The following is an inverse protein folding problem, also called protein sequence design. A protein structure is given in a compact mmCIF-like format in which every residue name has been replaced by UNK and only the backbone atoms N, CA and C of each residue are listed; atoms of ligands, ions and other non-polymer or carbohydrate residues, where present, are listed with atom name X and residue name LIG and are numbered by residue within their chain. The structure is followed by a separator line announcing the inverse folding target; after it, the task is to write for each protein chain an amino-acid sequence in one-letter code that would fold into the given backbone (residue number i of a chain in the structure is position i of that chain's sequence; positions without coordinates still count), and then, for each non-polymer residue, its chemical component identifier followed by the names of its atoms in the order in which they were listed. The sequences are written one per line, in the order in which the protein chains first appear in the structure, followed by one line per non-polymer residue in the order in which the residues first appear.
data_IF_458162827517
#
_entry.id   IF_458162827517
#
_cell.length_a   1.000
_cell.length_b   1.000
_cell.length_c   1.000
_cell.angle_alpha   90.00
_cell.angle_beta   90.00
_cell.angle_gamma   90.00
#
_symmetry.space_group_name_H-M   'P 1'
#
loop_
_entity.id
_entity.type
_entity.pdbx_description
1 polymer ?
#
# COMPACT_ATOMS: atom_id res chain seq x y z
N UNK A 1 8.74 11.38 13.25
CA UNK A 1 7.35 10.91 13.25
C UNK A 1 7.11 9.58 11.88
N UNK A 2 6.29 8.45 11.68
CA UNK A 2 6.36 7.75 11.37
C UNK A 2 4.99 7.57 10.51
N UNK A 3 5.44 7.12 9.26
CA UNK A 3 4.42 6.96 8.33
C UNK A 3 4.63 5.58 7.85
N UNK A 4 3.06 5.13 7.55
CA UNK A 4 3.11 3.98 6.26
C UNK A 4 2.87 3.83 5.13
N UNK A 5 3.85 3.18 4.41
CA UNK A 5 3.54 3.35 2.81
C UNK A 5 2.18 3.18 2.47
N UNK A 6 1.26 2.46 2.76
CA UNK A 6 0.19 2.16 1.95
C UNK A 6 -0.61 3.55 2.43
N UNK A 7 -0.16 4.48 2.46
CA UNK A 7 -1.20 5.50 2.67
C UNK A 7 -0.63 6.05 1.88
N UNK A 8 0.02 6.34 1.09
CA UNK A 8 0.33 7.53 0.20
C UNK A 8 -0.39 7.56 -1.04
N UNK A 9 -0.79 8.78 -0.84
CA UNK A 9 -1.76 9.33 -1.92
C UNK A 9 -3.73 8.73 -1.43
N UNK A 10 -3.45 8.45 -0.10
CA UNK A 10 -4.97 8.59 0.38
C UNK A 10 -4.92 10.43 0.41
N UNK A 11 -6.91 10.23 1.19
CA UNK A 11 -6.96 11.22 1.56
C UNK A 11 -6.09 11.73 3.22
N UNK A 12 -5.64 13.01 2.75
CA UNK A 12 -4.69 14.20 3.76
C UNK A 12 -5.40 13.80 5.34
N UNK A 13 -6.25 14.26 5.21
CA UNK A 13 -7.50 14.26 6.46
C UNK A 13 -7.45 12.62 6.86
N UNK A 14 -7.65 11.82 6.12
CA UNK A 14 -8.17 10.42 6.39
C UNK A 14 -6.75 9.92 6.94
N UNK A 15 -5.40 10.57 6.74
CA UNK A 15 -4.00 10.33 7.38
C UNK A 15 -3.99 10.84 8.62
N UNK A 16 -4.07 11.86 8.96
CA UNK A 16 -4.29 12.79 10.29
C UNK A 16 -5.32 12.32 11.34
N UNK A 17 -6.55 11.74 11.04
CA UNK A 17 -7.39 11.20 11.77
C UNK A 17 -7.45 9.89 12.06
N UNK A 18 -6.17 9.31 11.13
CA UNK A 18 -5.89 7.70 11.14
C UNK A 18 -5.03 8.19 12.39
N UNK A 19 -3.90 8.73 12.38
CA UNK A 19 -2.88 9.24 13.23
C UNK A 19 -3.61 9.47 14.77
N UNK A 20 -4.46 10.33 15.14
CA UNK A 20 -5.10 11.31 15.96
C UNK A 20 -6.50 10.49 16.60
N UNK A 21 -6.92 9.33 16.40
CA UNK A 21 -8.11 8.40 16.38
C UNK A 21 -8.35 7.05 15.57
N UNK A 22 -6.96 6.06 15.64
CA UNK A 22 -6.72 5.20 15.15
C UNK A 22 -7.78 3.82 15.93
N UNK A 23 -8.57 4.10 16.97
CA UNK A 23 -9.58 3.11 17.44
C UNK A 23 -11.00 2.97 16.54
N UNK A 24 -10.73 4.27 15.72
CA UNK A 24 -12.03 4.75 14.64
C UNK A 24 -11.74 4.38 13.40
N UNK A 25 -10.74 3.54 13.26
CA UNK A 25 -10.33 2.81 11.81
C UNK A 25 -10.87 1.27 11.78
N UNK A 26 -11.93 1.21 11.10
CA UNK A 26 -12.56 0.40 10.62
C UNK A 26 -12.35 -0.65 9.41
N UNK A 27 -11.76 -1.46 9.19
CA UNK A 27 -11.58 -2.69 8.70
C UNK A 27 -12.31 -3.96 9.01
N UNK A 28 -13.07 -4.28 8.11
CA UNK A 28 -13.86 -5.72 8.54
C UNK A 28 -13.24 -6.82 8.29
N UNK A 29 -13.68 -7.61 9.69
CA UNK A 29 -12.99 -8.97 9.41
C UNK A 29 -12.97 -9.59 8.19
N UNK A 30 -13.91 -9.56 7.79
CA UNK A 30 -14.53 -10.76 6.21
C UNK A 30 -13.55 -10.04 5.08
N UNK A 31 -12.68 -8.65 5.04
CA UNK A 31 -11.92 -7.72 4.00
C UNK A 31 -10.25 -8.57 4.39
N UNK A 32 -10.34 -8.20 5.87
CA UNK A 32 -8.61 -8.83 6.69
C UNK A 32 -8.41 -10.75 6.25
N UNK A 33 -9.60 -11.43 6.22
CA UNK A 33 -9.64 -12.86 6.07
C UNK A 33 -9.37 -13.29 4.49
N UNK A 34 -9.90 -11.80 3.60
CA UNK A 34 -9.93 -12.60 2.32
C UNK A 34 -8.76 -12.03 1.55
N UNK A 35 -8.14 -10.75 2.48
CA UNK A 35 -6.75 -10.48 1.96
C UNK A 35 -5.65 -11.60 2.57
N UNK A 36 -5.76 -12.14 3.56
CA UNK A 36 -5.04 -13.36 3.78
C UNK A 36 -5.23 -13.97 3.31
N UNK A 37 -6.30 -14.85 2.70
CA UNK A 37 -6.54 -15.75 1.65
C UNK A 37 -5.34 -15.56 0.84
N UNK A 38 -5.82 -14.07 -0.17
CA UNK A 38 -5.05 -14.01 -1.34
C UNK A 38 -3.40 -13.95 -1.19
N UNK A 39 -2.79 -13.70 -0.29
CA UNK A 39 -1.90 -13.96 -0.02
C UNK A 39 -1.37 -15.45 0.31
N UNK A 40 -2.09 -16.19 0.69
CA UNK A 40 -2.02 -17.49 1.08
C UNK A 40 -1.75 -18.08 -0.45
N UNK A 41 -2.73 -17.56 -1.13
CA UNK A 41 -3.20 -18.53 -2.55
C UNK A 41 -1.63 -17.86 -3.45
N UNK A 42 -1.40 -17.00 -3.41
CA UNK A 42 -0.23 -16.41 -4.31
C UNK A 42 1.13 -16.62 -3.95
N UNK A 43 1.50 -17.24 -2.26
CA UNK A 43 2.51 -17.80 -1.93
C UNK A 43 2.65 -19.15 -2.55
N UNK A 44 1.46 -20.21 -2.99
CA UNK A 44 1.74 -21.69 -3.16
C UNK A 44 1.69 -21.81 -5.04
N UNK A 45 1.45 -19.92 -5.62
CA UNK A 45 1.82 -20.23 -6.57
C UNK A 45 3.48 -19.80 -7.01
N UNK A 46 4.15 -19.25 -6.13
CA UNK A 46 5.16 -18.77 -5.88
C UNK A 46 6.23 -20.04 -5.77
N UNK A 47 5.78 -20.18 -4.87
CA UNK A 47 6.46 -21.75 -4.23
C UNK A 47 6.23 -23.16 -5.61
N UNK A 48 5.15 -23.10 -6.29
CA UNK A 48 5.09 -23.81 -7.13
C UNK A 48 6.24 -23.56 -8.42
N UNK A 49 6.28 -22.29 -8.63
CA UNK A 49 7.10 -21.59 -9.63
C UNK A 49 8.33 -21.90 -9.24
N UNK A 50 9.04 -22.72 -8.03
CA UNK A 50 10.18 -22.41 -7.41
C UNK A 50 11.49 -21.19 -7.01
N UNK A 51 9.88 -20.24 -7.01
CA UNK A 51 10.74 -18.73 -6.88
C UNK A 51 11.09 -18.34 -5.75
N UNK A 52 12.27 -18.18 -5.12
CA UNK A 52 12.45 -17.58 -4.16
C UNK A 52 12.36 -15.91 -3.26
N UNK A 53 11.85 -16.59 -2.74
CA UNK A 53 11.30 -15.24 -1.98
C UNK A 53 11.00 -15.19 0.17
N UNK A 54 11.18 -13.83 0.21
CA UNK A 54 10.41 -13.51 1.77
C UNK A 54 9.95 -13.07 2.04
N UNK A 55 8.89 -13.30 2.67
CA UNK A 55 7.60 -13.12 3.37
C UNK A 55 7.42 -12.02 4.19
N UNK A 56 6.74 -11.01 3.54
CA UNK A 56 5.96 -10.12 4.80
C UNK A 56 7.50 -9.36 5.29
N UNK A 57 8.30 -9.07 4.38
CA UNK A 57 9.32 -7.86 4.91
C UNK A 57 9.04 -6.77 5.45
N UNK A 58 9.48 -6.51 6.31
CA UNK A 58 9.63 -4.89 7.00
C UNK A 58 10.82 -4.15 6.26
N UNK A 59 10.28 -3.18 5.29
CA UNK A 59 10.82 -2.02 4.97
C UNK A 59 11.07 -0.50 5.10
N UNK A 60 11.97 0.00 5.24
CA UNK A 60 12.57 1.17 5.87
C UNK A 60 13.23 2.55 4.62
N UNK A 61 12.13 3.18 4.78
CA UNK A 61 12.69 4.64 3.87
C UNK A 61 12.40 5.71 5.09
N UNK A 62 14.01 6.12 5.58
CA UNK A 62 14.42 7.63 6.30
C UNK A 62 14.58 8.89 5.47
N UNK A 63 13.91 9.81 5.94
CA UNK A 63 13.69 11.29 5.26
C UNK A 63 14.45 11.93 6.81
N UNK A 64 14.86 13.33 6.14
CA UNK A 64 15.36 14.38 7.17
C UNK A 64 14.36 14.29 8.31
N UNK A 65 13.37 14.74 7.92
CA UNK A 65 12.02 14.54 9.00
C UNK A 65 10.97 13.70 9.39
N UNK A 66 10.81 12.71 8.75
CA UNK A 66 10.16 11.57 9.18
C UNK A 66 10.34 10.23 8.30
N UNK A 67 10.18 9.05 8.67
CA UNK A 67 10.46 7.36 8.02
C UNK A 67 9.04 6.92 7.71
N UNK A 68 9.13 6.57 6.50
CA UNK A 68 8.58 5.97 6.24
C UNK A 68 8.64 4.17 5.87
N UNK A 69 7.87 3.52 7.00
CA UNK A 69 7.64 1.73 6.69
C UNK A 69 6.50 1.23 6.35
N UNK A 70 7.05 0.38 5.95
CA UNK A 70 5.81 -0.62 5.33
C UNK A 70 6.34 -2.16 5.74
N UNK A 71 5.30 -2.77 5.08
CA UNK A 71 5.58 -4.58 5.06
C UNK A 71 5.62 -5.16 3.98
N UNK A 72 5.66 -5.28 2.46
CA UNK A 72 5.83 -6.22 1.68
C UNK A 72 5.50 -7.38 1.72
N UNK A 73 4.45 -7.91 0.72
CA UNK A 73 3.95 -9.08 1.09
C UNK A 73 4.83 -10.24 0.63
N UNK A 74 5.39 -9.97 -0.48
CA UNK A 74 6.66 -11.17 -1.18
C UNK A 74 7.92 -9.84 -1.58
N UNK A 75 8.83 -10.72 -1.49
CA UNK A 75 10.04 -10.08 -1.95
C UNK A 75 10.93 -10.83 -2.18
N UNK A 76 11.13 -11.00 -3.40
CA UNK A 76 12.08 -11.55 -4.12
C UNK A 76 13.86 -11.40 -4.81
N UNK A 77 14.94 -11.77 -5.23
CA UNK A 77 16.20 -11.28 -6.01
C UNK A 77 15.58 -9.78 -6.60
N UNK A 78 14.16 -10.15 -7.63
CA UNK A 78 14.29 -8.61 -8.67
C UNK A 78 13.37 -8.09 -8.48
N UNK A 79 12.14 -8.49 -7.64
CA UNK A 79 11.18 -7.59 -7.66
C UNK A 79 10.38 -7.87 -6.25
N UNK A 80 9.82 -6.56 -6.20
CA UNK A 80 8.18 -6.56 -4.89
C UNK A 80 7.01 -7.37 -5.32
N UNK A 81 6.43 -8.07 -4.82
CA UNK A 81 4.96 -7.84 -4.45
C UNK A 81 3.99 -7.66 -4.10
N UNK A 82 3.30 -7.12 -4.06
CA UNK A 82 1.65 -6.44 -3.38
C UNK A 82 0.34 -7.27 -3.84
N UNK A 83 0.10 -8.10 -2.94
CA UNK A 83 -1.21 -8.86 -3.44
C UNK A 83 -2.21 -7.84 -2.89
N UNK A 84 -3.82 -8.17 -3.81
CA UNK A 84 -4.61 -6.95 -3.28
C UNK A 84 -6.09 -8.41 -2.98
N UNK A 85 -6.86 -8.55 -2.74
CA UNK A 85 -7.74 -9.19 -2.76
C UNK A 85 -8.83 -7.87 -2.96
N UNK A 86 -9.61 -8.47 -4.76
CA UNK A 86 -10.64 -7.81 -5.81
C UNK A 86 -11.79 -8.05 -5.92
N UNK A 87 -12.90 -7.63 -6.34
CA UNK A 87 -14.69 -8.21 -6.43
C UNK A 87 -14.33 -8.69 -7.58
N UNK A 88 -13.26 -7.44 -8.70
CA UNK A 88 -12.96 -8.07 -9.96
C UNK A 88 -11.78 -7.40 -10.29
N UNK A 89 -11.23 -8.04 -11.61
CA UNK A 89 -10.27 -7.14 -12.17
C UNK A 89 -10.06 -6.06 -12.23
N UNK A 90 -9.19 -4.83 -12.44
CA UNK A 90 -9.54 -4.00 -12.73
C UNK A 90 -7.97 -2.85 -12.43
N UNK A 91 -7.80 -1.89 -13.22
CA UNK A 91 -6.44 -1.23 -12.98
C UNK A 91 -6.43 -0.51 -11.84
N UNK A 92 -4.51 -0.68 -11.40
CA UNK A 92 -4.04 -0.52 -9.98
C UNK A 92 -4.58 0.65 -9.50
N UNK A 93 -5.13 1.26 -8.49
CA UNK A 93 -5.21 2.24 -8.08
C UNK A 93 -4.02 3.26 -7.52
N UNK A 94 -3.52 4.92 -7.99
CA UNK A 94 -2.95 5.50 -8.11
C UNK A 94 -1.76 5.19 -6.68
N UNK A 95 -3.11 5.13 -5.20
CA UNK A 95 -2.85 4.65 -3.70
C UNK A 95 -1.38 3.10 -4.29
N UNK A 96 -2.07 2.41 -5.02
CA UNK A 96 -1.56 0.62 -4.73
C UNK A 96 -0.03 1.24 -5.78
N UNK A 97 0.20 1.89 -7.03
CA UNK A 97 0.71 1.95 -7.76
C UNK A 97 2.44 2.54 -6.83
N UNK A 98 1.87 3.46 -5.77
CA UNK A 98 2.45 4.36 -5.19
C UNK A 98 3.33 3.87 -3.86
N UNK A 99 2.54 2.73 -3.10
CA UNK A 99 3.06 2.12 -2.40
C UNK A 99 3.65 1.34 -2.58
N UNK A 100 3.52 0.10 -3.91
CA UNK A 100 4.34 -0.67 -4.22
C UNK A 100 5.87 0.36 -4.85
N UNK A 101 5.95 1.14 -5.51
CA UNK A 101 6.86 2.19 -5.93
C UNK A 101 7.65 2.27 -4.70
N UNK A 102 7.16 2.66 -3.54
CA UNK A 102 8.08 3.46 -1.99
C UNK A 102 8.47 1.85 -1.84
N UNK A 103 7.74 0.62 -1.87
CA UNK A 103 8.54 -0.85 -1.50
C UNK A 103 9.86 -0.90 -2.59
N UNK A 104 10.20 -0.63 -3.98
CA UNK A 104 10.71 -0.89 -4.72
C UNK A 104 12.05 0.31 -4.48
N UNK A 105 11.68 1.55 -4.12
CA UNK A 105 12.50 2.30 -3.35
C UNK A 105 13.65 2.18 -2.11
N UNK A 106 12.48 1.14 -0.83
CA UNK A 106 13.29 0.80 0.27
C UNK A 106 14.15 -0.42 0.41
N UNK A 107 13.93 -1.33 -1.12
CA UNK A 107 14.48 -2.56 -0.93
C UNK A 107 15.52 -2.58 -2.41
N UNK A 108 15.57 -1.45 -3.19
CA UNK A 108 16.91 -1.13 -3.85
C UNK A 108 16.23 -2.22 -5.19
N UNK A 109 14.84 -2.56 -5.68
CA UNK A 109 14.45 -3.10 -6.25
C UNK A 109 13.85 -2.09 -7.90
N UNK A 110 13.96 -2.61 -8.96
CA UNK A 110 13.28 -1.78 -10.23
C UNK A 110 12.48 -2.64 -10.61
N UNK A 111 11.27 -3.40 -10.19
CA UNK A 111 10.49 -4.06 -10.45
C UNK A 111 9.57 -4.23 -9.47
N UNK A 112 8.40 -3.88 -9.56
CA UNK A 112 7.28 -4.24 -8.75
C UNK A 112 5.91 -4.99 -9.52
N UNK A 113 5.19 -5.78 -8.81
CA UNK A 113 4.12 -6.61 -8.98
C UNK A 113 3.31 -6.42 -8.53
N UNK A 114 2.10 -5.74 -8.63
CA UNK A 114 0.41 -5.60 -8.29
C UNK A 114 -0.04 -7.22 -8.59
N UNK A 115 -0.34 -8.03 -7.61
CA UNK A 115 -1.33 -8.77 -7.77
C UNK A 115 -2.40 -9.09 -7.14
N UNK A 116 -3.43 -8.96 -8.39
CA UNK A 116 -4.99 -9.16 -7.88
C UNK A 116 -5.24 -10.43 -8.01
N UNK A 117 -6.27 -10.74 -6.66
CA UNK A 117 -6.87 -12.30 -6.71
C UNK A 117 -8.41 -11.58 -6.41
N UNK A 118 -9.24 -12.60 -7.02
CA UNK A 118 -11.09 -12.53 -7.40
C UNK A 118 -11.61 -13.40 -6.44
N UNK A 119 -10.71 -14.72 -5.92
CA UNK A 119 -11.48 -15.49 -4.98
C UNK A 119 -11.29 -16.70 -6.43
N UNK A 120 -10.98 -16.03 -7.50
CA UNK A 120 -11.05 -17.53 -8.37
C UNK A 120 -9.60 -17.70 -9.49
N UNK A 121 -9.21 -16.80 -9.41
CA UNK A 121 -7.70 -16.52 -10.16
C UNK A 121 -6.99 -15.03 -9.51
N UNK A 122 -5.77 -15.04 -10.35
CA UNK A 122 -4.33 -14.27 -10.29
C UNK A 122 -4.90 -13.52 -11.50
N UNK A 123 -4.22 -11.84 -11.69
CA UNK A 123 -3.76 -10.85 -12.74
C UNK A 123 -2.44 -9.90 -12.35
N UNK A 124 -1.50 -9.90 -12.95
CA UNK A 124 -0.69 -9.59 -12.49
C UNK A 124 0.00 -8.37 -13.39
N UNK A 125 -0.36 -7.02 -12.58
CA UNK A 125 0.44 -5.60 -13.02
C UNK A 125 1.67 -5.20 -13.00
N UNK A 126 2.65 -5.53 -13.70
CA UNK A 126 3.95 -5.43 -13.47
C UNK A 126 4.34 -3.70 -13.89
N UNK A 127 5.16 -2.98 -12.58
CA UNK A 127 5.32 -1.54 -12.63
C UNK A 127 7.43 -1.94 -12.53
N UNK A 128 7.42 -0.77 -13.40
CA UNK A 128 8.82 0.04 -13.11
C UNK A 128 8.91 0.65 -11.79
N UNK A 129 9.85 0.59 -11.59
CA UNK A 129 10.41 2.35 -10.42
C UNK A 129 10.62 3.40 -11.06
N UNK A 130 10.02 4.30 -10.58
CA UNK A 130 9.74 5.80 -10.91
C UNK A 130 10.68 6.73 -9.99
N UNK A 131 11.24 7.88 -10.40
CA UNK A 131 11.76 8.31 -9.57
C UNK A 131 11.13 9.55 -9.41
N UNK A 132 10.46 10.20 -10.31
CA UNK A 132 9.07 10.83 -10.12
C UNK A 132 7.80 10.18 -9.18
N UNK A 133 7.46 9.34 -9.28
CA UNK A 133 6.47 9.03 -8.32
C UNK A 133 6.96 8.86 -7.00
N UNK A 134 8.45 8.32 -6.83
CA UNK A 134 8.99 8.64 -5.31
C UNK A 134 9.22 9.69 -4.50
N UNK A 135 9.21 10.55 -5.46
CA UNK A 135 9.57 12.58 -5.01
C UNK A 135 8.00 12.65 -4.56
N UNK A 136 7.01 12.48 -5.21
CA UNK A 136 5.41 12.82 -5.03
C UNK A 136 5.50 12.20 -4.21
N UNK A 137 5.73 10.96 -3.93
CA UNK A 137 4.98 10.28 -2.60
C UNK A 137 6.03 10.86 -1.47
N UNK A 138 7.30 11.42 -1.44
CA UNK A 138 7.37 11.90 -1.01
C UNK A 138 7.24 13.27 -0.36
N UNK A 139 6.95 14.13 -1.39
CA UNK A 139 6.55 15.37 -1.00
C UNK A 139 4.77 15.28 -0.37
N UNK A 140 4.10 14.28 -0.87
CA UNK A 140 2.70 13.87 0.02
C UNK A 140 2.56 13.86 1.59
N UNK A 141 3.91 12.89 2.11
CA UNK A 141 4.23 12.68 3.53
C UNK A 141 4.91 14.45 4.12
N UNK A 142 5.85 15.17 3.65
CA UNK A 142 6.37 15.98 3.71
C UNK A 142 4.96 17.36 4.15
N UNK A 143 3.62 16.94 3.04
CA UNK A 143 2.73 17.86 2.82
C UNK A 143 1.81 17.38 4.62
N UNK A 144 2.10 16.13 4.38
CA UNK A 144 0.97 15.73 5.79
C UNK A 144 2.27 16.14 7.36
N UNK A 145 3.19 15.97 7.45
CA UNK A 145 4.34 16.43 8.20
C UNK A 145 4.08 18.04 8.69
N UNK A 146 3.96 18.51 7.52
CA UNK A 146 4.01 19.89 7.91
C UNK A 146 2.76 20.37 8.44
N UNK A 147 1.39 19.69 8.25
CA UNK A 147 0.55 20.00 8.58
C UNK A 147 -0.76 20.16 7.89
N UNK A 148 -0.30 19.92 6.45
CA UNK A 148 -1.01 20.55 5.35
C UNK A 148 -1.46 19.18 4.73
N UNK A 149 -3.07 19.12 5.54
CA UNK A 149 -4.21 18.07 5.61
C UNK A 149 -4.82 18.57 4.88
N UNK A 150 -5.42 18.77 3.53
CA UNK A 150 -7.07 18.85 3.05
C UNK A 150 -8.04 17.73 3.06
N UNK A 151 -9.30 17.97 2.72
CA UNK A 151 -10.12 16.32 2.75
C UNK A 151 -10.23 16.66 1.49
N UNK A 152 -9.90 15.05 1.15
CA UNK A 152 -10.18 14.59 -0.49
C UNK A 152 -11.76 13.90 -0.41
N UNK A 153 -12.72 14.66 -1.11
CA UNK A 153 -14.10 14.27 -1.17
C UNK A 153 -13.93 13.15 -1.69
N UNK A 154 -13.57 12.96 -3.23
CA UNK A 154 -13.61 11.40 -3.85
C UNK A 154 -13.79 10.69 -3.36
N UNK A 155 -12.87 9.99 -1.77
CA UNK A 155 -12.31 9.05 -1.26
C UNK A 155 -13.19 8.84 -0.47
N UNK A 156 -14.33 9.47 -0.01
CA UNK A 156 -15.16 9.60 1.15
C UNK A 156 -16.19 7.62 1.65
N UNK A 157 -16.69 7.59 -0.35
CA UNK A 157 -17.47 6.82 0.22
C UNK A 157 -17.71 5.78 0.72
N UNK A 158 -16.24 5.38 0.72
CA UNK A 158 -15.69 3.82 1.25
C UNK A 158 -14.79 4.27 2.80
N UNK A 159 -14.85 5.57 3.57
CA UNK A 159 -13.98 6.19 4.24
C UNK A 159 -14.56 5.66 5.85
N UNK A 160 -13.80 4.79 6.55
CA UNK A 160 -14.22 4.35 8.18
C UNK A 160 -14.12 5.81 9.02
N UNK A 161 -13.53 6.67 8.68
CA UNK A 161 -13.94 8.34 9.57
C UNK A 161 -14.74 9.12 9.21
N UNK A 162 -15.75 8.71 8.08
CA UNK A 162 -16.61 9.67 7.21
C UNK A 162 -17.54 10.03 8.55
N UNK A 163 -18.16 9.52 9.84
CA UNK A 163 -18.51 10.43 10.70
C UNK A 163 -18.11 10.79 11.77
N UNK A 164 -17.06 10.76 11.56
CA UNK A 164 -16.38 11.92 12.46
C UNK A 164 -15.71 12.96 11.64
N UNK A 165 -15.45 13.04 10.44
CA UNK A 165 -14.51 13.82 9.40
C UNK A 165 -15.83 14.73 9.33
N UNK A 166 -16.13 15.81 10.52
CA UNK A 166 -16.90 17.14 9.84
C UNK A 166 -16.58 17.76 8.97
N UNK A 167 -17.44 17.98 7.92
CA UNK A 167 -18.02 18.78 6.59
C UNK A 167 -16.43 19.49 6.36
#
# INVERSE_FOLDING_TARGET
MRFIASWVFKCPYWVYLKNKYPEYDGISRESVKRGREAEIKFREVLEERNVKFAYQKWLTLKTRYFTIVGKADFLTSDAVYEVKSVRRFREPSRNWVGQVNLYMAMSGRRKGVIVQYDGQGFEEHSLRFSRSLLDESISYFQDLYSGKFTRDYTQCSHCSYSFICLK
#
